data_IF_217009536894
#
_entry.id   IF_217009536894
#
_cell.length_a   1.000
_cell.length_b   1.000
_cell.length_c   1.000
_cell.angle_alpha   90.00
_cell.angle_beta   90.00
_cell.angle_gamma   90.00
#
_symmetry.space_group_name_H-M   'P 1'
#
loop_
_entity.id
_entity.type
_entity.pdbx_description
1 polymer ?
#
# COMPACT_ATOMS: atom_id res chain seq x y z
N UNK A 1 17.81 27.46 -30.22
CA UNK A 1 16.97 28.40 -30.05
C UNK A 1 15.70 27.67 -30.33
N UNK A 2 15.00 27.24 -29.48
CA UNK A 2 13.26 27.03 -29.73
C UNK A 2 12.31 27.87 -28.90
N UNK A 3 12.23 29.44 -29.42
CA UNK A 3 11.50 29.96 -28.84
C UNK A 3 10.13 29.48 -28.19
N UNK A 4 9.48 28.58 -27.11
CA UNK A 4 8.08 28.91 -26.92
C UNK A 4 7.39 30.32 -26.21
N UNK A 5 6.32 30.58 -26.97
CA UNK A 5 5.45 31.60 -26.53
C UNK A 5 4.55 31.29 -25.61
N UNK A 6 5.06 31.73 -24.60
CA UNK A 6 4.32 31.29 -23.19
C UNK A 6 2.41 32.28 -23.65
N UNK A 7 1.68 31.56 -23.81
CA UNK A 7 0.09 32.11 -23.95
C UNK A 7 -1.03 31.51 -22.80
N UNK A 8 -0.54 32.28 -21.76
CA UNK A 8 -1.48 32.10 -20.35
C UNK A 8 -1.11 33.28 -19.53
N UNK A 9 -1.88 33.97 -18.61
CA UNK A 9 -1.00 34.80 -17.59
C UNK A 9 -0.44 33.89 -16.32
N UNK A 10 0.65 34.61 -16.26
CA UNK A 10 1.37 34.81 -14.79
C UNK A 10 0.45 33.92 -13.51
N UNK A 11 -0.65 34.59 -13.70
CA UNK A 11 -1.65 33.79 -11.99
C UNK A 11 -2.20 33.01 -12.10
N UNK A 12 -2.34 32.20 -13.19
CA UNK A 12 -2.30 30.86 -12.72
C UNK A 12 -1.92 29.79 -12.73
N UNK A 13 -0.70 29.39 -11.92
CA UNK A 13 0.03 28.94 -11.54
C UNK A 13 0.65 28.86 -10.18
N UNK A 14 -0.67 27.82 -9.66
CA UNK A 14 -0.38 27.35 -8.42
C UNK A 14 0.49 26.47 -8.72
N UNK A 15 1.79 26.84 -7.97
CA UNK A 15 2.67 25.83 -7.12
C UNK A 15 4.12 26.38 -7.40
N UNK A 16 4.83 27.09 -6.39
CA UNK A 16 5.84 27.40 -5.85
C UNK A 16 6.93 25.97 -6.03
N UNK A 17 6.52 24.76 -6.01
CA UNK A 17 7.20 23.29 -5.88
C UNK A 17 7.48 23.43 -7.37
N UNK A 18 6.43 23.62 -8.24
CA UNK A 18 6.50 23.49 -9.61
C UNK A 18 7.39 23.98 -10.22
N UNK A 19 7.83 24.88 -10.04
CA UNK A 19 9.23 25.89 -10.35
C UNK A 19 10.46 25.98 -9.87
N UNK A 20 10.45 24.81 -8.55
CA UNK A 20 11.58 24.66 -8.02
C UNK A 20 11.82 22.87 -8.66
N UNK A 21 11.03 22.68 -9.29
CA UNK A 21 11.09 20.85 -9.32
C UNK A 21 11.33 21.26 -10.90
N UNK A 22 10.96 22.20 -11.70
CA UNK A 22 11.97 22.17 -12.96
C UNK A 22 12.97 23.05 -13.15
N UNK A 23 12.99 23.92 -12.12
CA UNK A 23 15.15 24.62 -11.91
C UNK A 23 15.61 23.79 -11.48
N UNK A 24 15.53 22.91 -10.94
CA UNK A 24 16.25 21.45 -10.16
C UNK A 24 16.78 22.41 -8.75
N UNK A 25 15.72 23.45 -8.05
CA UNK A 25 16.29 23.36 -6.48
C UNK A 25 15.85 23.08 -5.63
N UNK A 26 16.80 21.91 -5.97
CA UNK A 26 16.12 20.77 -4.56
C UNK A 26 16.33 21.27 -3.07
N UNK A 27 16.90 22.13 -2.66
CA UNK A 27 16.84 22.65 -1.11
C UNK A 27 15.26 23.54 -0.88
N UNK A 28 15.32 23.77 -1.88
CA UNK A 28 14.12 24.80 -2.25
C UNK A 28 12.75 24.26 -2.29
N UNK A 29 12.88 22.99 -3.04
CA UNK A 29 11.49 21.95 -3.45
C UNK A 29 11.38 21.16 -1.71
N UNK A 30 12.51 20.73 -1.53
CA UNK A 30 12.44 20.29 0.18
C UNK A 30 11.57 21.20 0.69
N UNK A 31 12.29 22.52 1.12
CA UNK A 31 11.57 23.54 2.19
C UNK A 31 9.86 23.76 1.46
N UNK A 32 9.75 23.87 0.54
CA UNK A 32 8.37 23.79 0.28
C UNK A 32 7.31 22.73 0.50
N UNK A 33 8.00 21.41 0.24
CA UNK A 33 7.16 20.10 0.52
C UNK A 33 6.67 19.96 2.21
N UNK A 34 7.98 20.57 2.98
CA UNK A 34 7.85 20.38 4.30
C UNK A 34 7.12 22.07 4.35
N UNK A 35 6.70 22.97 4.16
CA UNK A 35 5.90 23.50 4.23
C UNK A 35 4.16 23.37 3.71
N UNK A 36 4.13 22.00 3.74
CA UNK A 36 2.92 21.44 3.05
C UNK A 36 2.11 21.44 1.59
N UNK A 37 3.10 22.10 0.65
CA UNK A 37 2.78 22.48 -0.94
C UNK A 37 2.59 21.20 -1.80
N UNK A 38 1.35 21.46 -2.33
CA UNK A 38 0.62 20.20 -3.07
C UNK A 38 1.58 19.67 -4.17
N UNK A 39 1.82 18.48 -3.94
CA UNK A 39 2.69 17.46 -4.93
C UNK A 39 2.49 17.48 -6.06
N UNK A 40 0.78 17.10 -6.15
CA UNK A 40 0.29 17.05 -7.19
C UNK A 40 -0.57 18.48 -7.71
N UNK A 41 -0.06 19.55 -7.59
CA UNK A 41 -0.62 20.75 -7.96
C UNK A 41 -0.40 20.73 -9.60
N UNK A 42 -1.48 20.74 -10.52
CA UNK A 42 -1.76 20.90 -12.08
C UNK A 42 -1.38 22.11 -12.29
N UNK A 43 -0.25 22.19 -13.32
CA UNK A 43 0.05 23.42 -13.52
C UNK A 43 0.99 23.37 -14.96
N UNK A 44 1.11 24.05 -15.35
CA UNK A 44 2.45 23.96 -16.43
C UNK A 44 2.90 23.05 -17.55
N UNK A 45 3.44 23.14 -18.78
CA UNK A 45 3.65 21.92 -19.64
C UNK A 45 4.38 20.84 -19.31
N UNK A 46 4.50 20.28 -17.99
CA UNK A 46 5.04 19.26 -17.57
C UNK A 46 3.24 18.78 -16.39
N UNK A 47 2.60 19.33 -16.69
CA UNK A 47 1.15 19.45 -15.67
C UNK A 47 1.11 19.18 -14.47
N UNK A 48 2.59 17.97 -13.70
CA UNK A 48 2.62 18.14 -12.23
C UNK A 48 4.62 18.34 -11.85
N UNK A 49 4.51 18.73 -10.45
CA UNK A 49 5.86 19.16 -10.37
C UNK A 49 6.99 17.81 -10.25
N UNK A 50 6.12 16.59 -10.35
CA UNK A 50 7.07 15.34 -10.27
C UNK A 50 7.49 15.43 -11.95
N UNK A 51 6.68 15.18 -12.62
CA UNK A 51 6.82 15.10 -14.26
C UNK A 51 7.90 16.42 -14.55
N UNK A 52 7.75 17.47 -14.16
CA UNK A 52 8.65 18.81 -14.03
C UNK A 52 10.47 18.22 -14.18
N UNK A 53 10.59 17.66 -12.60
CA UNK A 53 11.72 17.21 -12.38
C UNK A 53 12.06 15.78 -12.90
N UNK A 54 11.16 15.19 -13.61
CA UNK A 54 11.47 13.74 -14.55
C UNK A 54 11.88 14.53 -15.89
N UNK A 55 10.84 15.61 -16.32
CA UNK A 55 11.71 15.97 -17.95
C UNK A 55 12.84 16.38 -17.31
N UNK A 56 13.44 16.96 -16.66
CA UNK A 56 14.63 17.94 -16.63
C UNK A 56 15.56 17.07 -16.16
N UNK A 57 15.39 15.80 -15.58
CA UNK A 57 16.32 14.61 -15.43
C UNK A 57 16.94 14.95 -13.94
N UNK A 58 16.15 15.18 -12.85
CA UNK A 58 16.52 15.78 -11.74
C UNK A 58 16.28 14.20 -10.87
N UNK A 59 16.97 13.43 -10.99
CA UNK A 59 16.72 12.00 -10.62
C UNK A 59 16.71 12.45 -9.25
N UNK A 60 17.19 12.64 -8.32
CA UNK A 60 17.58 12.74 -7.31
C UNK A 60 16.22 13.33 -6.12
N UNK A 61 16.02 14.77 -7.18
CA UNK A 61 14.59 15.36 -6.36
C UNK A 61 13.42 14.35 -6.80
N UNK A 62 13.47 13.49 -8.39
CA UNK A 62 11.94 13.25 -8.36
C UNK A 62 12.06 12.01 -7.41
N UNK A 63 13.51 11.14 -7.01
CA UNK A 63 13.17 10.45 -6.13
C UNK A 63 12.44 10.93 -4.57
N UNK A 64 13.18 12.06 -4.33
CA UNK A 64 12.75 12.45 -2.99
C UNK A 64 11.42 12.68 -2.97
N UNK A 65 10.85 13.07 -4.36
CA UNK A 65 9.24 13.99 -4.88
C UNK A 65 8.03 12.45 -4.00
N UNK A 66 8.66 11.77 -4.81
CA UNK A 66 7.90 10.10 -5.04
C UNK A 66 8.02 9.47 -3.30
N UNK A 67 9.25 9.55 -2.46
CA UNK A 67 9.27 9.49 -1.38
C UNK A 67 8.53 10.68 -0.63
N UNK A 68 8.26 11.19 -0.84
CA UNK A 68 7.55 12.58 -0.43
C UNK A 68 6.12 12.42 -0.49
N UNK A 69 5.81 11.96 -1.88
CA UNK A 69 4.20 11.20 -2.11
C UNK A 69 3.87 10.43 -1.30
N UNK A 70 4.75 9.29 -0.95
CA UNK A 70 4.30 8.22 -0.43
C UNK A 70 4.22 8.03 1.31
N UNK A 71 5.21 9.14 2.08
CA UNK A 71 5.81 8.97 3.46
C UNK A 71 5.62 9.97 4.02
N UNK A 72 4.15 10.97 3.84
CA UNK A 72 3.90 11.85 4.99
C UNK A 72 2.59 11.77 5.57
N UNK A 73 2.36 11.85 7.13
CA UNK A 73 1.34 11.44 7.84
C UNK A 73 0.00 11.80 7.08
N UNK A 74 -0.03 12.68 6.46
CA UNK A 74 -1.51 13.04 6.16
C UNK A 74 -2.26 12.14 5.08
N UNK A 75 -0.47 12.15 4.14
CA UNK A 75 -1.07 11.04 2.67
C UNK A 75 -1.00 9.75 3.16
N UNK A 76 -0.63 9.05 4.24
CA UNK A 76 -0.53 7.70 4.83
C UNK A 76 -1.92 7.47 5.04
N UNK A 77 -2.81 8.27 5.95
CA UNK A 77 -4.03 8.41 6.10
C UNK A 77 -4.69 8.40 4.96
N UNK A 78 -4.42 9.74 3.90
CA UNK A 78 -5.43 9.14 2.12
C UNK A 78 -4.97 7.81 1.96
N UNK A 79 -3.88 7.32 1.55
CA UNK A 79 -3.63 6.24 1.12
C UNK A 79 -4.00 4.90 2.07
N UNK A 80 -4.63 4.88 2.99
CA UNK A 80 -5.59 4.40 3.46
C UNK A 80 -6.80 4.28 3.68
N UNK A 81 -7.41 5.15 3.85
CA UNK A 81 -8.82 5.44 3.25
C UNK A 81 -9.20 4.99 1.89
N UNK A 82 -8.33 5.29 0.90
CA UNK A 82 -8.34 5.46 -0.53
C UNK A 82 -8.27 3.77 -1.01
N UNK A 83 -7.68 3.26 -0.56
CA UNK A 83 -7.46 1.89 -0.65
C UNK A 83 -8.40 1.31 0.18
N UNK A 84 -8.97 1.14 1.23
CA UNK A 84 -10.04 0.66 2.26
C UNK A 84 -11.32 1.14 1.02
N UNK A 85 -11.57 2.25 0.55
CA UNK A 85 -12.75 2.24 -0.85
C UNK A 85 -12.74 1.52 -1.46
N UNK A 86 -11.85 1.62 -2.54
CA UNK A 86 -11.67 0.65 -3.42
C UNK A 86 -11.42 -1.19 -3.21
N UNK A 87 -11.73 -1.25 -2.06
CA UNK A 87 -11.46 -2.73 -1.49
C UNK A 87 -13.27 -2.78 -1.06
N UNK A 88 -13.65 -1.96 -0.44
CA UNK A 88 -15.30 -2.15 -0.48
C UNK A 88 -15.60 -2.24 -1.46
N UNK A 89 -15.46 -1.13 -2.56
CA UNK A 89 -16.25 -1.36 -3.73
C UNK A 89 -16.38 -2.51 -4.53
N UNK A 90 -15.49 -3.70 -4.50
CA UNK A 90 -15.15 -4.68 -4.86
C UNK A 90 -15.81 -5.59 -4.21
N UNK A 91 -15.45 -5.86 -2.86
CA UNK A 91 -16.00 -6.78 -2.13
C UNK A 91 -17.33 -6.76 -1.80
N UNK A 92 -17.71 -5.42 -1.74
CA UNK A 92 -19.26 -5.28 -1.01
C UNK A 92 -20.70 -5.63 -2.63
N UNK A 93 -20.02 -5.28 -3.66
CA UNK A 93 -20.71 -5.20 -4.66
C UNK A 93 -20.39 -6.55 -5.77
N UNK A 94 -21.44 -7.08 -6.97
CA UNK A 94 -21.21 -7.79 -7.45
C UNK A 94 -20.09 -7.73 -8.65
N UNK A 95 -19.95 -8.68 -9.22
CA UNK A 95 -18.09 -8.68 -9.76
C UNK A 95 -18.79 -8.16 -11.10
N UNK A 96 -19.72 -8.32 -11.58
CA UNK A 96 -19.83 -7.66 -13.09
C UNK A 96 -20.33 -6.71 -12.81
N UNK A 97 -20.52 -5.38 -11.74
CA UNK A 97 -21.04 -4.42 -11.23
C UNK A 97 -20.37 -3.28 -11.54
N UNK A 98 -20.88 -2.18 -11.84
CA UNK A 98 -20.39 -1.05 -12.59
C UNK A 98 -19.17 0.02 -11.45
N UNK A 99 -19.62 -0.48 -10.15
CA UNK A 99 -18.66 -0.01 -8.98
C UNK A 99 -17.42 -1.22 -9.11
N UNK A 100 -17.91 -2.15 -8.97
CA UNK A 100 -16.44 -2.95 -8.77
C UNK A 100 -15.52 -3.40 -10.19
N UNK A 101 -15.89 -2.86 -11.29
CA UNK A 101 -15.38 -2.59 -12.47
C UNK A 101 -14.42 -1.62 -12.42
N UNK A 102 -15.14 -0.22 -12.01
CA UNK A 102 -14.52 1.01 -11.55
C UNK A 102 -13.55 0.79 -10.45
N UNK A 103 -13.48 0.43 -9.63
CA UNK A 103 -12.62 -0.29 -8.39
C UNK A 103 -11.15 -0.95 -9.40
N UNK A 104 -11.55 -1.89 -9.66
CA UNK A 104 -10.52 -2.86 -10.47
C UNK A 104 -9.56 -1.80 -11.27
N UNK A 105 -10.56 -1.19 -12.32
CA UNK A 105 -9.97 0.27 -12.98
C UNK A 105 -9.46 0.83 -12.75
N UNK A 106 -9.37 1.43 -11.37
CA UNK A 106 -8.24 2.20 -10.73
C UNK A 106 -7.55 1.74 -10.24
N UNK A 107 -7.60 0.40 -9.31
CA UNK A 107 -6.16 -0.42 -9.21
C UNK A 107 -5.48 -0.81 -10.01
N UNK A 108 -5.83 -0.81 -10.97
CA UNK A 108 -5.03 -1.11 -12.82
C UNK A 108 -4.39 0.35 -13.02
N UNK A 109 -4.93 1.27 -13.07
CA UNK A 109 -4.39 2.54 -13.49
C UNK A 109 -3.44 3.23 -12.63
N UNK A 110 -3.47 2.92 -10.92
CA UNK A 110 -2.50 3.54 -10.08
C UNK A 110 -1.34 3.11 -10.47
N UNK A 111 -0.86 1.65 -10.53
CA UNK A 111 0.40 1.14 -10.64
C UNK A 111 0.69 1.16 -12.07
N UNK A 112 -0.35 1.28 -12.70
CA UNK A 112 0.29 1.47 -14.75
C UNK A 112 1.17 2.30 -15.15
N UNK A 113 1.61 3.23 -14.53
CA UNK A 113 2.80 3.91 -14.55
C UNK A 113 4.11 3.51 -14.24
N UNK A 114 4.40 3.11 -13.04
CA UNK A 114 5.52 2.66 -12.59
C UNK A 114 5.92 1.21 -13.15
N UNK A 115 4.80 0.20 -13.55
CA UNK A 115 5.20 -0.55 -13.89
C UNK A 115 5.72 -0.40 -15.47
N UNK A 116 5.17 0.55 -16.09
CA UNK A 116 5.73 0.93 -17.46
C UNK A 116 7.33 1.29 -17.26
N UNK A 117 7.32 2.14 -16.03
CA UNK A 117 8.74 2.34 -15.88
C UNK A 117 9.61 1.47 -15.43
N UNK A 118 9.23 0.61 -14.76
CA UNK A 118 10.17 -1.14 -14.16
C UNK A 118 10.29 -0.54 -12.93
N UNK A 119 9.98 -0.05 -12.08
CA UNK A 119 9.77 0.26 -11.09
C UNK A 119 8.78 -0.23 -9.77
N UNK A 120 7.95 -1.03 -10.13
CA UNK A 120 7.16 -2.08 -9.91
C UNK A 120 6.90 -3.37 -11.06
N UNK A 121 7.33 -4.30 -10.37
CA UNK A 121 7.62 -5.70 -10.81
C UNK A 121 6.22 -6.27 -10.81
N UNK A 122 6.27 -7.67 -11.64
CA UNK A 122 4.82 -8.63 -11.36
C UNK A 122 4.77 -8.94 -9.46
N UNK A 123 5.94 -9.59 -9.51
CA UNK A 123 6.53 -9.83 -7.68
C UNK A 123 5.66 -8.86 -6.64
N UNK A 124 5.88 -7.16 -7.05
CA UNK A 124 5.41 -6.38 -6.32
C UNK A 124 3.75 -6.08 -6.68
N UNK A 125 3.34 -7.17 -7.34
CA UNK A 125 1.76 -6.78 -7.61
C UNK A 125 1.24 -8.54 -6.85
N UNK A 126 1.75 -9.37 -7.16
CA UNK A 126 1.50 -10.73 -6.48
C UNK A 126 2.31 -10.80 -5.30
N UNK A 127 2.59 -9.97 -4.43
CA UNK A 127 3.12 -10.01 -2.88
C UNK A 127 1.78 -9.61 -1.93
N UNK A 128 1.57 -8.03 -2.67
CA UNK A 128 0.14 -7.73 -1.75
C UNK A 128 -1.13 -8.65 -2.27
N UNK A 129 -1.28 -9.52 -3.42
CA UNK A 129 -2.77 -9.86 -3.54
C UNK A 129 -2.18 -11.06 -2.40
N UNK A 130 -1.33 -12.08 -2.56
CA UNK A 130 -1.14 -13.11 -1.50
C UNK A 130 -1.39 -12.83 0.03
N UNK A 131 -0.42 -11.89 0.34
CA UNK A 131 -0.58 -11.01 1.29
C UNK A 131 -2.20 -11.16 1.58
N UNK A 132 -3.47 -10.71 1.14
CA UNK A 132 -4.61 -10.06 1.14
C UNK A 132 -4.84 -11.73 0.67
N UNK A 133 -4.99 -12.43 0.72
CA UNK A 133 -5.26 -14.07 0.69
C UNK A 133 -4.77 -14.99 2.07
N UNK A 134 -3.68 -14.31 2.43
CA UNK A 134 -3.05 -15.33 3.38
C UNK A 134 -3.78 -14.87 4.69
N UNK A 135 -2.99 -13.83 4.60
CA UNK A 135 -3.50 -13.25 6.54
C UNK A 135 -4.33 -13.47 6.85
N UNK A 136 -5.62 -12.51 6.37
CA UNK A 136 -7.34 -13.17 6.87
C UNK A 136 -7.06 -14.30 7.36
N UNK A 137 -6.84 -15.83 6.62
CA UNK A 137 -6.78 -17.11 6.66
C UNK A 137 -6.21 -17.32 8.24
N UNK A 138 -5.13 -16.83 8.25
CA UNK A 138 -4.22 -17.04 9.40
C UNK A 138 -4.96 -16.71 10.74
N UNK A 139 -5.03 -15.52 10.51
CA UNK A 139 -5.84 -14.63 11.45
C UNK A 139 -7.30 -15.04 11.86
N UNK A 140 -8.19 -15.58 11.05
CA UNK A 140 -8.99 -16.69 11.68
C UNK A 140 -8.82 -17.62 12.09
N UNK A 141 -8.02 -18.26 11.63
CA UNK A 141 -7.32 -19.74 12.33
C UNK A 141 -6.92 -19.77 13.79
N UNK A 142 -5.94 -18.31 14.07
CA UNK A 142 -5.70 -17.98 15.27
C UNK A 142 -6.74 -17.34 16.19
N UNK A 143 -7.33 -16.16 16.22
CA UNK A 143 -8.29 -15.22 16.73
C UNK A 143 -9.43 -15.28 16.41
N UNK A 144 -10.42 -16.00 16.02
CA UNK A 144 -11.25 -16.10 15.42
C UNK A 144 -11.96 -17.39 16.44
N UNK A 145 -13.38 -16.76 16.66
CA UNK A 145 -14.11 -18.43 17.25
C UNK A 145 -14.19 -19.41 16.90
N UNK A 146 -14.04 -19.61 15.53
CA UNK A 146 -13.97 -20.67 14.36
C UNK A 146 -12.97 -20.79 13.22
N UNK A 147 -12.52 -21.74 12.91
CA UNK A 147 -11.83 -22.24 11.68
C UNK A 147 -12.89 -21.98 10.22
N UNK A 148 -12.79 -21.39 9.44
CA UNK A 148 -13.06 -21.57 8.18
C UNK A 148 -13.03 -23.04 7.53
N UNK A 149 -13.84 -23.81 7.00
CA UNK A 149 -13.88 -25.35 6.48
C UNK A 149 -13.70 -24.93 4.90
N UNK A 150 -13.38 -25.77 4.48
CA UNK A 150 -12.56 -26.41 2.97
C UNK A 150 -13.42 -25.79 2.25
N UNK A 151 -14.80 -25.84 2.17
CA UNK A 151 -15.49 -25.12 0.99
C UNK A 151 -15.17 -23.30 1.36
N UNK A 152 -14.98 -22.66 2.56
CA UNK A 152 -14.92 -21.48 2.57
C UNK A 152 -13.89 -21.14 2.32
N UNK A 153 -12.49 -22.02 2.57
CA UNK A 153 -11.54 -22.08 2.22
C UNK A 153 -11.55 -21.63 0.49
N UNK A 154 -11.86 -23.08 -0.26
CA UNK A 154 -12.07 -22.62 -1.88
C UNK A 154 -12.95 -21.52 -2.26
N UNK A 155 -13.73 -21.07 -1.99
CA UNK A 155 -14.73 -20.25 -2.57
C UNK A 155 -13.60 -19.02 -2.12
N UNK A 156 -12.87 -18.82 -0.94
CA UNK A 156 -12.26 -17.53 -0.97
C UNK A 156 -10.83 -17.65 -1.27
N UNK A 157 -10.19 -18.34 -1.60
CA UNK A 157 -9.15 -18.83 -2.94
C UNK A 157 -9.22 -18.23 -4.09
N UNK A 158 -10.31 -19.10 -4.37
CA UNK A 158 -11.39 -18.71 -6.04
C UNK A 158 -11.55 -16.93 -5.89
N UNK A 159 -11.82 -16.47 -4.99
CA UNK A 159 -12.41 -14.80 -4.96
C UNK A 159 -11.09 -13.95 -5.26
N UNK A 160 -10.24 -14.16 -4.34
CA UNK A 160 -8.80 -13.61 -4.39
C UNK A 160 -8.23 -14.24 -5.57
N UNK A 161 -7.86 -15.32 -6.68
CA UNK A 161 -8.02 -15.65 -7.59
C UNK A 161 -8.64 -15.04 -9.01
N UNK A 162 -9.67 -14.30 -8.72
CA UNK A 162 -10.40 -13.79 -9.69
C UNK A 162 -10.07 -12.48 -9.99
N UNK A 163 -9.59 -11.98 -8.58
CA UNK A 163 -9.24 -10.51 -7.95
C UNK A 163 -7.91 -10.28 -8.93
N UNK A 164 -7.07 -11.18 -9.03
CA UNK A 164 -5.79 -10.89 -9.42
C UNK A 164 -5.92 -11.29 -11.07
N UNK A 165 -6.49 -11.88 -11.18
CA UNK A 165 -6.99 -12.61 -12.93
C UNK A 165 -7.33 -10.61 -13.48
N UNK A 166 -8.53 -10.21 -12.60
CA UNK A 166 -9.26 -9.18 -12.71
C UNK A 166 -7.78 -7.75 -12.82
N UNK A 167 -6.62 -8.24 -12.17
CA UNK A 167 -5.99 -7.57 -11.90
C UNK A 167 -4.46 -6.97 -12.99
N UNK A 168 -5.16 -8.43 -13.88
CA UNK A 168 -3.46 -8.85 -14.54
C UNK A 168 -2.18 -9.20 -14.31
N UNK A 169 -2.79 -9.75 -13.09
CA UNK A 169 -1.64 -9.98 -12.73
C UNK A 169 -0.78 -11.65 -12.84
N UNK A 170 0.31 -11.94 -13.06
CA UNK A 170 1.14 -13.10 -13.51
C UNK A 170 1.16 -13.79 -12.53
N UNK A 171 0.78 -15.35 -12.96
CA UNK A 171 0.95 -16.48 -11.61
C UNK A 171 2.56 -17.29 -12.59
N UNK A 172 3.07 -17.01 -13.26
CA UNK A 172 4.13 -18.10 -14.10
C UNK A 172 5.19 -18.28 -13.05
N UNK A 173 5.51 -18.22 -11.48
CA UNK A 173 5.77 -18.76 -10.58
C UNK A 173 5.39 -19.80 -10.40
N UNK A 174 4.05 -20.07 -10.40
CA UNK A 174 3.43 -21.17 -9.62
C UNK A 174 3.30 -22.25 -10.30
N UNK A 175 3.15 -23.20 -10.06
CA UNK A 175 3.57 -24.82 -10.89
C UNK A 175 2.20 -24.94 -11.49
N UNK A 176 1.02 -24.56 -11.21
CA UNK A 176 -0.30 -24.53 -12.09
C UNK A 176 -0.85 -23.13 -12.70
N UNK A 177 0.22 -22.38 -13.09
CA UNK A 177 -0.30 -21.62 -13.87
C UNK A 177 -0.31 -21.72 -15.26
N UNK A 178 0.14 -22.71 -15.95
CA UNK A 178 0.08 -23.38 -17.71
C UNK A 178 -0.86 -24.42 -17.64
N UNK A 179 -0.88 -25.51 -16.28
CA UNK A 179 -1.63 -26.28 -16.61
C UNK A 179 -3.57 -26.32 -16.21
N UNK A 180 -3.40 -25.28 -15.32
CA UNK A 180 -4.09 -25.28 -14.53
C UNK A 180 -4.64 -24.89 -13.35
N UNK A 181 -5.18 -24.05 -12.52
CA UNK A 181 -5.47 -24.47 -11.30
C UNK A 181 -6.44 -25.27 -11.22
N UNK A 182 -7.06 -26.40 -10.04
CA UNK A 182 -8.28 -27.52 -10.05
C UNK A 182 -9.34 -26.72 -9.16
N UNK A 183 -8.93 -25.82 -8.43
CA UNK A 183 -9.93 -25.11 -7.50
C UNK A 183 -9.11 -23.72 -7.18
N UNK A 184 -10.13 -23.27 -5.82
CA UNK A 184 -9.30 -22.00 -5.09
C UNK A 184 -8.32 -22.33 -3.85
N UNK A 185 -8.50 -24.00 -3.20
CA UNK A 185 -7.37 -24.00 -2.12
C UNK A 185 -6.41 -24.23 -3.05
N UNK A 186 -6.45 -24.83 -4.08
CA UNK A 186 -5.26 -25.27 -4.83
C UNK A 186 -4.18 -24.24 -4.74
N UNK A 187 -5.17 -23.34 -5.91
CA UNK A 187 -4.05 -21.84 -5.96
C UNK A 187 -3.58 -21.11 -4.17
N UNK A 188 -4.83 -21.05 -3.10
CA UNK A 188 -4.30 -20.78 -2.16
C UNK A 188 -2.87 -21.84 -1.38
N UNK A 189 -2.74 -22.89 -1.82
CA UNK A 189 -1.77 -23.45 -1.13
C UNK A 189 -0.57 -22.98 -2.53
N UNK A 190 -0.49 -22.81 -3.42
CA UNK A 190 0.57 -22.50 -4.38
C UNK A 190 0.84 -21.53 -3.93
N UNK A 191 0.00 -20.12 -4.22
CA UNK A 191 0.58 -18.87 -3.55
C UNK A 191 1.29 -19.20 -2.01
N UNK A 192 0.81 -19.66 -0.92
CA UNK A 192 1.44 -19.85 0.25
C UNK A 192 2.85 -20.51 0.34
N UNK A 193 3.19 -21.56 -0.56
CA UNK A 193 4.06 -21.51 -0.72
C UNK A 193 5.36 -20.69 -1.37
N UNK A 194 4.95 -19.84 -1.78
CA UNK A 194 5.75 -18.66 -3.34
C UNK A 194 5.93 -18.09 -2.36
N UNK A 195 5.10 -17.65 -1.08
CA UNK A 195 5.40 -16.35 0.14
C UNK A 195 6.50 -16.65 0.77
N UNK A 196 6.48 -17.89 1.42
CA UNK A 196 7.19 -18.54 1.79
C UNK A 196 8.69 -18.66 1.39
N UNK A 197 8.78 -18.71 0.03
CA UNK A 197 9.88 -18.77 -0.52
C UNK A 197 10.42 -17.37 -1.00
N UNK A 198 9.52 -16.38 -1.38
CA UNK A 198 9.54 -15.22 -1.28
C UNK A 198 10.16 -14.27 -0.60
N UNK A 199 9.60 -14.54 0.66
CA UNK A 199 10.20 -13.36 1.52
C UNK A 199 11.05 -12.99 2.42
N UNK A 200 11.45 -14.41 2.70
CA UNK A 200 13.35 -14.26 3.21
C UNK A 200 14.23 -13.58 2.62
N UNK A 201 13.33 -12.98 0.95
CA UNK A 201 15.09 -12.65 0.45
C UNK A 201 14.24 -11.11 -0.11
N UNK A 202 13.32 -11.04 0.22
CA UNK A 202 12.67 -9.77 -0.15
C UNK A 202 12.35 -8.57 1.17
N UNK A 203 12.10 -9.27 2.26
CA UNK A 203 11.70 -8.77 3.57
C UNK A 203 12.59 -8.56 4.49
N UNK A 204 13.42 -7.64 3.70
CA UNK A 204 14.75 -6.78 4.49
C UNK A 204 14.86 -5.88 5.27
N UNK A 205 15.57 -5.43 6.64
CA UNK A 205 15.41 -4.25 7.24
C UNK A 205 15.97 -3.04 5.94
N UNK A 206 14.33 -1.46 6.06
CA UNK A 206 14.85 -0.77 5.06
C UNK A 206 14.00 0.76 5.89
N UNK A 207 15.06 1.81 5.48
CA UNK A 207 14.82 2.48 6.20
C UNK A 207 13.21 3.20 5.97
N UNK A 208 13.13 2.91 4.66
CA UNK A 208 11.66 3.85 4.12
C UNK A 208 10.19 2.77 4.49
N UNK A 209 10.71 1.40 4.74
CA UNK A 209 9.58 0.69 5.23
C UNK A 209 9.24 0.96 6.83
N UNK A 210 10.82 1.21 7.81
CA UNK A 210 10.33 1.69 8.83
C UNK A 210 9.52 3.19 8.82
N UNK A 211 10.03 3.98 8.26
CA UNK A 211 9.25 5.10 7.84
C UNK A 211 7.71 5.48 7.83
N UNK A 212 7.47 4.40 6.69
CA UNK A 212 6.02 4.34 6.71
C UNK A 212 5.22 3.28 7.62
N UNK A 213 5.96 2.34 8.10
CA UNK A 213 5.43 1.89 9.54
C UNK A 213 5.23 2.86 10.66
N UNK A 214 5.92 3.39 10.72
CA UNK A 214 5.85 4.63 12.22
C UNK A 214 4.42 5.42 11.64
N UNK A 215 4.62 5.83 10.37
CA UNK A 215 2.57 6.56 10.42
C UNK A 215 1.87 5.75 9.95
N UNK A 216 1.96 4.37 10.03
CA UNK A 216 0.82 3.91 9.81
C UNK A 216 0.50 3.21 10.89
N UNK A 217 1.76 3.60 12.37
CA UNK A 217 1.39 2.80 13.81
C UNK A 217 0.68 4.25 14.25
N UNK A 218 1.30 5.20 14.17
CA UNK A 218 0.38 6.26 14.63
C UNK A 218 -0.73 6.75 14.37
N UNK A 219 -0.97 6.48 12.72
CA UNK A 219 -2.37 6.44 12.25
C UNK A 219 -3.13 5.18 13.20
N UNK A 220 -3.19 4.12 13.71
CA UNK A 220 -3.45 3.27 14.24
C UNK A 220 -3.71 3.48 15.67
N UNK A 221 -3.12 4.17 16.39
CA UNK A 221 -3.04 4.91 17.99
C UNK A 221 -3.77 6.11 17.63
N UNK A 222 -4.29 6.36 16.32
CA UNK A 222 -4.64 8.02 16.44
C UNK A 222 -6.23 8.34 17.62
N UNK A 223 -6.81 7.16 18.13
CA UNK A 223 -7.63 6.94 18.78
C UNK A 223 -7.21 6.64 20.35
N UNK A 224 -6.43 6.96 20.28
CA UNK A 224 -5.27 6.62 22.08
C UNK A 224 -4.65 7.58 22.53
N UNK A 225 -5.31 8.27 23.26
CA UNK A 225 -4.47 9.73 23.69
C UNK A 225 -3.17 9.12 24.22
N UNK A 226 -2.20 10.43 23.54
CA UNK A 226 -1.10 10.87 23.46
C UNK A 226 0.04 9.99 24.26
N UNK A 227 -0.65 10.03 25.72
CA UNK A 227 0.40 9.36 26.52
C UNK A 227 0.54 7.62 26.44
N UNK A 228 -0.46 7.47 26.02
CA UNK A 228 -0.79 5.84 25.30
C UNK A 228 0.25 5.43 24.48
N UNK A 229 0.54 6.09 23.46
CA UNK A 229 1.07 5.75 22.40
C UNK A 229 2.16 5.24 22.26
N UNK A 230 3.00 5.14 23.55
CA UNK A 230 3.68 4.55 23.34
C UNK A 230 3.76 2.86 23.88
N UNK A 231 2.59 2.44 24.67
CA UNK A 231 1.91 1.25 24.48
C UNK A 231 1.27 0.97 23.82
N UNK A 232 0.24 1.30 23.12
CA UNK A 232 -0.05 1.07 21.78
C UNK A 232 0.74 0.43 20.17
N UNK A 233 2.28 1.48 20.20
CA UNK A 233 3.07 0.93 19.45
C UNK A 233 3.45 -0.61 19.94
N UNK A 234 4.00 -0.35 21.44
CA UNK A 234 4.16 -1.87 21.69
C UNK A 234 3.36 -3.14 21.42
N UNK A 235 1.91 -3.13 22.01
CA UNK A 235 1.05 -3.83 21.26
C UNK A 235 1.01 -4.32 20.17
N UNK A 236 0.96 -3.30 19.25
CA UNK A 236 1.05 -3.12 17.57
C UNK A 236 2.66 -4.61 17.06
N UNK A 237 3.42 -3.94 17.49
CA UNK A 237 4.46 -4.89 17.75
C UNK A 237 4.78 -6.32 18.25
N UNK A 238 4.05 -6.93 19.16
CA UNK A 238 3.61 -7.82 19.80
C UNK A 238 3.00 -8.55 18.12
N UNK A 239 1.88 -8.15 17.63
CA UNK A 239 0.67 -8.31 16.65
C UNK A 239 1.59 -9.04 15.13
N UNK A 240 2.72 -8.16 15.14
CA UNK A 240 3.89 -8.48 13.90
C UNK A 240 4.31 -9.25 13.96
N UNK A 241 4.59 -10.16 12.66
CA UNK A 241 5.87 -11.46 12.47
C UNK A 241 6.79 -11.00 12.75
N UNK A 242 7.78 -12.14 13.15
CA UNK A 242 9.24 -11.94 13.44
C UNK A 242 10.07 -11.62 12.67
N UNK A 243 9.76 -11.82 11.11
CA UNK A 243 10.18 -11.39 9.98
C UNK A 243 9.69 -9.82 10.14
N UNK A 244 8.43 -9.48 9.66
CA UNK A 244 7.96 -8.38 9.13
C UNK A 244 8.52 -7.31 10.27
N UNK A 245 8.64 -7.54 11.38
CA UNK A 245 8.91 -6.67 12.22
C UNK A 245 10.43 -6.57 12.53
N UNK A 246 11.13 -7.41 11.95
CA UNK A 246 12.72 -7.24 11.77
C UNK A 246 12.43 -6.28 11.09
N UNK A 247 12.41 -6.48 9.53
CA UNK A 247 12.11 -5.59 8.27
C UNK A 247 11.96 -4.10 8.76
N UNK A 248 10.75 -3.98 9.72
CA UNK A 248 10.54 -2.48 10.03
C UNK A 248 11.37 -2.18 10.86
N UNK A 249 12.43 -2.57 11.13
CA UNK A 249 13.33 -2.20 12.86
C UNK A 249 12.82 -1.91 13.49
N UNK A 250 11.49 -2.27 13.78
CA UNK A 250 11.21 -2.71 15.49
C UNK A 250 11.54 -3.40 16.46
N UNK A 251 11.82 -2.65 17.32
CA UNK A 251 12.93 -4.03 18.68
C UNK A 251 11.57 -4.82 18.97
N UNK A 252 12.29 -5.84 19.43
CA UNK A 252 11.17 -7.20 19.98
C UNK A 252 10.83 -6.80 21.13
N UNK A 253 9.31 -6.67 21.11
CA UNK A 253 8.59 -6.79 22.63
C UNK A 253 8.79 -7.80 23.74
N UNK A 254 8.63 -6.95 24.66
CA UNK A 254 8.96 -7.61 25.60
C UNK A 254 8.15 -8.53 26.11
N UNK A 255 8.01 -9.51 26.92
CA UNK A 255 7.20 -10.65 27.38
C UNK A 255 5.77 -10.11 27.97
N UNK A 256 5.92 -8.90 28.60
CA UNK A 256 4.81 -8.43 29.04
C UNK A 256 3.51 -7.62 28.53
N UNK A 257 3.34 -8.17 27.42
CA UNK A 257 1.75 -7.56 26.65
C UNK A 257 1.60 -9.25 25.85
N UNK A 258 2.20 -10.20 25.62
CA UNK A 258 1.56 -11.36 24.90
C UNK A 258 -0.16 -12.13 25.44
N UNK A 259 -0.88 -10.97 26.32
CA UNK A 259 -1.69 -12.21 26.80
C UNK A 259 -3.40 -11.32 26.97
N UNK A 260 -2.82 -10.01 26.84
CA UNK A 260 -4.58 -9.46 27.78
C UNK A 260 -5.09 -8.22 26.49
N UNK A 261 -4.14 -7.50 25.79
CA UNK A 261 -4.75 -6.68 24.54
C UNK A 261 -4.57 -6.98 23.01
N UNK A 262 -4.43 -8.30 22.77
CA UNK A 262 -4.59 -8.44 20.91
C UNK A 262 -5.81 -8.44 20.44
N UNK A 263 -6.68 -8.89 21.80
CA UNK A 263 -8.09 -9.36 21.30
C UNK A 263 -9.07 -7.78 21.63
N UNK A 264 -8.52 -7.10 22.33
CA UNK A 264 -9.09 -5.62 22.19
C UNK A 264 -8.82 -4.64 20.80
N UNK A 265 -7.77 -4.67 20.55
CA UNK A 265 -6.82 -3.97 19.29
C UNK A 265 -7.34 -4.22 18.04
N UNK A 266 -7.52 -6.05 18.17
CA UNK A 266 -8.80 -6.65 17.48
C UNK A 266 -9.47 -6.41 16.79
N UNK A 267 -10.27 -6.54 18.37
CA UNK A 267 -12.26 -5.70 17.85
C UNK A 267 -12.01 -4.11 17.71
N UNK A 268 -11.05 -3.22 18.31
CA UNK A 268 -11.20 -2.13 17.56
C UNK A 268 -11.01 -1.90 15.84
N UNK A 269 -10.20 -2.94 15.37
CA UNK A 269 -9.95 -2.85 14.36
C UNK A 269 -10.62 -3.73 13.62
N UNK A 270 -11.34 -4.53 13.53
CA UNK A 270 -12.14 -5.32 13.45
C UNK A 270 -13.83 -4.28 13.18
N UNK A 271 -13.84 -3.62 13.87
CA UNK A 271 -14.90 -3.49 14.26
C UNK A 271 -15.16 -1.45 13.77
N UNK A 272 -13.76 -1.36 13.32
CA UNK A 272 -13.58 0.42 12.65
C UNK A 272 -13.65 -0.29 10.85
N UNK A 273 -13.18 -1.37 11.04
CA UNK A 273 -12.66 -1.77 9.24
C UNK A 273 -13.39 -2.92 8.89
N UNK A 274 -14.24 -3.80 9.63
CA UNK A 274 -15.26 -4.98 9.08
C UNK A 274 -16.80 -4.74 9.55
N UNK A 275 -16.57 -3.63 10.77
CA UNK A 275 -18.27 -2.95 10.40
C UNK A 275 -18.54 -2.29 9.93
N UNK A 276 -18.86 -2.22 8.40
CA UNK A 276 -19.80 -1.44 7.77
C UNK A 276 -21.17 -1.25 8.63
N UNK A 277 -21.76 -0.66 9.20
CA UNK A 277 -23.60 -0.22 9.39
C UNK A 277 -24.14 -1.59 8.82
#
# INVERSE_FOLDING_TARGET
>A
MTSFRYIGKLEDIESDLYYACLTGLHAVAIKLLEAGSNVNAQGGECRCPLNAAVCRDHKQLAKRLIDWQLSTPIKAAKRYADTRCLFTEWIDNAPESERANAAFARLNFLPSHYQKAGKISNDDMLYPLAVLALDPKRWIEQYQWRKLNEMELCAFGRFWKSAGDAMGISYEYLPSYKPGFTDGLHWLDEIAIWVEAFEPHHMVPDTNCNLVADHTTDLLNYTLPKPLHNAGKKCITVLLDERLRKAMMYPRAGNTCGNCWPYQILQIYCKNQCCLP
#
